data_IF_407763481019
#
_entry.id   IF_407763481019
#
_cell.length_a   1.000
_cell.length_b   1.000
_cell.length_c   1.000
_cell.angle_alpha   90.00
_cell.angle_beta   90.00
_cell.angle_gamma   90.00
#
_symmetry.space_group_name_H-M   'P 1'
#
loop_
_entity.id
_entity.type
_entity.pdbx_description
1 polymer ?
#
# COMPACT_ATOMS: atom_id res chain seq x y z
N UNK A 1 35.29 -15.96 2.98
CA UNK A 1 33.71 -16.00 2.67
C UNK A 1 33.21 -15.26 2.88
N UNK A 2 32.14 -14.09 2.73
CA UNK A 2 31.58 -12.99 2.87
C UNK A 2 30.19 -12.77 1.70
N UNK A 3 28.90 -13.48 1.64
CA UNK A 3 28.55 -13.28 0.90
C UNK A 3 26.99 -12.61 2.10
N UNK A 4 27.27 -11.39 2.42
CA UNK A 4 25.95 -10.86 2.97
C UNK A 4 25.86 -9.77 2.19
N UNK A 5 25.23 -10.11 1.11
CA UNK A 5 23.76 -9.49 0.28
C UNK A 5 22.91 -8.85 1.10
N UNK A 6 23.08 -8.62 1.14
CA UNK A 6 22.17 -7.35 2.57
C UNK A 6 22.14 -6.25 1.50
N UNK A 7 21.18 -6.15 0.15
CA UNK A 7 20.96 -5.15 -0.66
C UNK A 7 19.51 -4.95 -0.47
N UNK A 8 18.86 -4.31 0.71
CA UNK A 8 18.31 -3.22 0.66
C UNK A 8 17.50 -3.10 -0.85
N UNK A 9 16.03 -3.62 -0.94
CA UNK A 9 14.90 -3.50 -1.24
C UNK A 9 14.82 -2.28 -0.85
N UNK A 10 15.02 -1.10 -1.85
CA UNK A 10 14.71 0.30 -1.47
C UNK A 10 13.37 0.46 -1.77
N UNK A 11 12.36 0.45 -0.67
CA UNK A 11 10.77 1.12 0.26
C UNK A 11 11.11 1.90 0.84
N UNK A 12 12.15 3.21 0.21
CA UNK A 12 12.17 4.36 1.07
C UNK A 12 10.80 4.79 1.00
N UNK A 13 9.26 4.40 1.37
CA UNK A 13 8.32 4.66 1.63
C UNK A 13 8.23 4.90 3.27
N UNK A 14 9.01 6.09 4.04
CA UNK A 14 8.58 6.54 5.32
C UNK A 14 7.39 7.06 5.51
N UNK A 15 6.26 6.53 5.67
CA UNK A 15 5.06 6.68 6.03
C UNK A 15 4.84 8.27 6.96
N UNK A 16 4.40 9.38 6.84
CA UNK A 16 4.01 9.76 7.62
C UNK A 16 3.34 9.64 8.80
N UNK A 17 3.90 9.98 9.92
CA UNK A 17 3.51 8.93 11.14
C UNK A 17 3.91 7.52 11.46
N UNK A 18 4.90 7.18 11.48
CA UNK A 18 5.97 5.94 11.32
C UNK A 18 5.31 4.60 11.37
N UNK A 19 4.38 4.70 10.51
CA UNK A 19 3.79 3.45 10.31
C UNK A 19 4.84 2.77 8.80
N UNK A 20 4.87 1.36 9.06
CA UNK A 20 5.56 0.47 8.20
C UNK A 20 5.32 0.86 6.63
N UNK A 21 6.69 0.37 5.69
CA UNK A 21 5.42 0.90 4.22
C UNK A 21 4.60 -0.17 3.82
N UNK A 22 3.84 0.24 3.49
CA UNK A 22 2.25 0.02 2.55
C UNK A 22 2.76 -1.47 1.70
N UNK A 23 2.25 -2.40 1.44
CA UNK A 23 2.44 -3.43 0.80
C UNK A 23 1.71 -2.82 -0.81
N UNK A 24 2.89 -2.17 -1.70
CA UNK A 24 2.63 -1.38 -2.87
C UNK A 24 2.09 -2.46 -3.87
N UNK A 25 2.93 -3.45 -4.13
CA UNK A 25 2.60 -4.56 -5.08
C UNK A 25 1.43 -5.54 -4.64
N UNK A 26 1.09 -5.56 -3.62
CA UNK A 26 -0.48 -6.24 -2.98
C UNK A 26 -1.90 -5.18 -3.80
N UNK A 27 -1.44 -3.76 -3.39
CA UNK A 27 -2.19 -2.66 -3.39
C UNK A 27 -2.49 -2.43 -5.59
N UNK A 28 -1.35 -2.37 -5.75
CA UNK A 28 -1.44 -2.40 -7.07
C UNK A 28 -1.87 -3.72 -7.98
N UNK A 29 -1.86 -4.64 -7.72
CA UNK A 29 -2.45 -5.96 -7.98
C UNK A 29 -3.74 -5.94 -8.20
N UNK A 30 -4.49 -5.18 -6.46
CA UNK A 30 -5.56 -5.69 -6.17
C UNK A 30 -6.60 -3.96 -7.13
N UNK A 31 -5.82 -3.16 -7.70
CA UNK A 31 -6.19 -1.96 -8.80
C UNK A 31 -6.37 -2.71 -9.92
N UNK A 32 -5.55 -3.35 -10.69
CA UNK A 32 -5.78 -4.22 -11.56
C UNK A 32 -6.33 -4.91 -11.97
N UNK A 33 -6.25 -6.31 -10.98
CA UNK A 33 -7.56 -7.03 -10.69
C UNK A 33 -8.91 -6.46 -10.29
N UNK A 34 -9.11 -6.03 -9.43
CA UNK A 34 -10.76 -5.31 -9.61
C UNK A 34 -10.76 -4.34 -10.71
N UNK A 35 -10.14 -3.61 -11.60
CA UNK A 35 -10.20 -2.78 -12.19
C UNK A 35 -10.61 -1.71 -11.96
N UNK A 36 -9.75 -1.24 -10.78
CA UNK A 36 -10.48 0.20 -10.09
C UNK A 36 -10.07 1.21 -10.77
N UNK A 37 -10.63 2.41 -11.60
CA UNK A 37 -10.45 3.22 -11.67
C UNK A 37 -10.35 4.87 -11.06
N UNK A 38 -9.88 5.70 -10.82
CA UNK A 38 -9.38 6.97 -10.03
C UNK A 38 -11.04 7.52 -9.82
N UNK A 39 -11.80 7.84 -10.34
CA UNK A 39 -13.08 7.94 -10.17
C UNK A 39 -13.65 7.28 -8.80
N UNK A 40 -13.11 5.62 -8.72
CA UNK A 40 -14.04 4.81 -7.79
C UNK A 40 -13.05 4.31 -6.66
N UNK A 41 -11.96 5.01 -6.87
CA UNK A 41 -10.66 4.75 -5.76
C UNK A 41 -11.19 5.36 -4.36
N UNK A 42 -12.13 6.56 -4.29
CA UNK A 42 -12.66 7.11 -3.44
C UNK A 42 -13.70 6.29 -2.63
N UNK A 43 -14.30 5.40 -3.16
CA UNK A 43 -15.47 4.44 -2.52
C UNK A 43 -14.70 2.93 -2.49
N UNK A 44 -13.73 2.85 -2.99
CA UNK A 44 -12.77 1.72 -2.91
C UNK A 44 -12.08 1.65 -2.25
N UNK A 45 -11.13 2.74 -1.74
CA UNK A 45 -10.03 2.78 -0.77
C UNK A 45 -10.19 2.01 0.41
N UNK A 46 -11.64 1.91 0.99
CA UNK A 46 -11.91 1.45 2.54
C UNK A 46 -11.78 -0.32 2.08
N UNK A 47 -12.25 -0.79 1.09
CA UNK A 47 -11.90 -2.17 0.46
C UNK A 47 -11.06 -2.24 0.21
N UNK A 48 -9.86 -1.44 -0.26
CA UNK A 48 -8.35 -2.00 -0.48
C UNK A 48 -7.75 -1.94 0.47
N UNK A 49 -7.81 -0.60 1.94
CA UNK A 49 -7.15 -1.15 2.60
C UNK A 49 -7.38 -2.08 3.61
N UNK A 50 -9.04 -2.43 3.35
CA UNK A 50 -9.18 -3.80 4.25
C UNK A 50 -8.41 -4.89 3.89
N UNK A 51 -8.41 -5.36 2.57
CA UNK A 51 -8.11 -6.18 1.67
C UNK A 51 -5.89 -6.36 2.21
N UNK A 52 -5.22 -5.16 1.81
CA UNK A 52 -4.19 -5.26 2.16
C UNK A 52 -3.61 -5.24 3.51
N UNK A 53 -4.73 -4.61 4.57
CA UNK A 53 -4.65 -4.75 6.15
C UNK A 53 -3.52 -5.94 6.62
N UNK A 54 -4.26 -7.04 5.95
CA UNK A 54 -3.43 -8.69 6.78
C UNK A 54 -2.64 -8.49 6.51
N UNK A 55 -2.12 -8.69 4.64
CA UNK A 55 -0.77 -8.37 4.52
C UNK A 55 0.51 -7.79 5.11
N UNK A 56 -0.28 -6.39 5.35
CA UNK A 56 0.55 -5.53 6.03
C UNK A 56 1.01 -5.64 7.63
N UNK A 57 -0.04 -5.87 8.16
CA UNK A 57 0.05 -6.59 9.21
C UNK A 57 1.16 -7.83 9.46
N UNK A 58 1.08 -8.79 8.56
CA UNK A 58 1.58 -9.58 8.12
C UNK A 58 3.70 -8.91 8.11
N UNK A 59 3.82 -8.64 6.91
CA UNK A 59 4.77 -7.92 6.68
C UNK A 59 5.43 -6.47 7.49
N UNK A 60 4.43 -5.86 7.94
CA UNK A 60 5.48 -4.65 9.36
C UNK A 60 5.65 -5.47 10.70
N UNK A 61 4.76 -6.67 10.86
CA UNK A 61 4.83 -7.46 12.03
C UNK A 61 4.27 -6.64 13.54
N UNK A 62 2.85 -5.75 13.42
CA UNK A 62 2.34 -4.65 13.76
C UNK A 62 1.34 -5.10 13.66
N UNK A 63 0.55 -5.24 14.71
CA UNK A 63 -1.32 -4.53 14.18
C UNK A 63 -1.99 -3.22 13.90
N UNK A 64 -2.29 -3.24 12.98
CA UNK A 64 -3.15 -1.90 12.97
C UNK A 64 -4.34 -1.97 14.26
N UNK A 65 -3.69 -0.65 15.04
CA UNK A 65 -4.97 0.28 15.32
C UNK A 65 -6.11 0.41 15.07
N UNK A 66 -7.13 1.09 15.65
CA UNK A 66 -7.91 1.78 15.12
C UNK A 66 -7.87 2.85 14.62
N UNK A 67 -6.60 3.75 15.51
CA UNK A 67 -5.89 5.12 15.41
C UNK A 67 -5.56 5.30 14.02
N UNK A 68 -4.74 4.17 13.58
CA UNK A 68 -3.88 4.03 12.68
C UNK A 68 -4.45 3.64 11.36
N UNK A 69 -5.66 3.28 11.27
CA UNK A 69 -6.60 3.39 9.94
C UNK A 69 -7.12 3.63 9.10
N UNK A 70 -7.70 5.21 9.66
CA UNK A 70 -7.00 6.49 9.14
C UNK A 70 -6.31 6.67 8.23
N UNK A 71 -4.89 7.35 8.58
CA UNK A 71 -3.40 7.44 7.98
C UNK A 71 -3.45 5.96 7.12
N UNK A 72 -3.66 4.86 7.93
CA UNK A 72 -3.60 4.06 6.55
C UNK A 72 -4.46 4.21 5.44
N UNK A 73 -5.56 4.75 5.87
CA UNK A 73 -6.08 4.83 4.55
C UNK A 73 -5.70 5.79 3.46
N UNK A 74 -5.59 6.83 4.14
CA UNK A 74 -5.00 7.89 3.19
C UNK A 74 -3.63 7.67 2.91
N UNK A 75 -2.97 6.77 3.07
CA UNK A 75 -1.60 6.21 2.59
C UNK A 75 -1.81 5.29 0.88
N UNK A 76 -3.06 4.16 1.63
CA UNK A 76 -3.60 3.32 0.63
C UNK A 76 -4.20 4.07 -0.56
N UNK A 77 -4.43 5.10 -0.57
CA UNK A 77 -5.30 6.11 -1.41
C UNK A 77 -4.29 6.91 -2.05
N UNK A 78 -3.56 7.59 -1.69
CA UNK A 78 -2.64 8.64 -2.12
C UNK A 78 -1.61 7.46 -3.10
N UNK A 79 -1.28 6.59 -2.79
CA UNK A 79 -0.57 5.14 -3.32
C UNK A 79 -1.00 4.88 -4.57
N UNK A 80 -2.24 4.55 -4.60
CA UNK A 80 -3.41 3.67 -5.38
C UNK A 80 -3.72 4.98 -6.58
N UNK A 81 -3.98 6.23 -5.88
CA UNK A 81 -3.72 7.47 -7.20
C UNK A 81 -2.75 7.79 -7.87
N UNK A 82 -1.71 7.86 -6.86
CA UNK A 82 -0.02 7.76 -7.56
C UNK A 82 0.17 6.46 -8.69
N UNK A 83 -0.39 5.27 -8.51
CA UNK A 83 -0.17 4.19 -9.17
C UNK A 83 -1.16 4.37 -10.87
N UNK A 84 -2.66 4.83 -10.67
CA UNK A 84 -3.92 4.92 -11.72
C UNK A 84 -3.05 6.49 -12.50
N UNK A 85 -2.98 7.21 -11.52
CA UNK A 85 -2.40 8.43 -12.58
C UNK A 85 -1.28 8.24 -13.36
N UNK A 86 -0.53 6.90 -13.00
CA UNK A 86 1.03 6.77 -13.91
C UNK A 86 0.45 5.33 -15.23
N UNK A 87 -0.74 4.70 -14.67
CA UNK A 87 -1.05 4.00 -15.52
C UNK A 87 -1.69 4.31 -16.82
N UNK A 88 -0.74 3.55 -17.92
CA UNK A 88 -0.74 3.78 -19.31
C UNK A 88 -2.27 3.44 -19.52
N UNK A 89 -3.65 4.94 -20.06
CA UNK A 89 -4.46 4.65 -20.32
C UNK A 89 -4.50 3.83 -21.98
N UNK A 90 -5.08 2.41 -21.65
CA UNK A 90 -5.49 1.72 -22.85
C UNK A 90 -6.46 1.37 -23.43
#
# INVERSE_FOLDING_TARGET
MAQQQNSTGSSDWSSPGGLSPIPKEELHRLLDEENIEEKDLAKKVKHLADSIRETYEKVSGEKLKPADMEPFRELVQREAEGYLARRPHV
#
